data_IF_536523734072
#
_entry.id   IF_536523734072
#
_cell.length_a   1.000
_cell.length_b   1.000
_cell.length_c   1.000
_cell.angle_alpha   90.00
_cell.angle_beta   90.00
_cell.angle_gamma   90.00
#
_symmetry.space_group_name_H-M   'P 1'
#
loop_
_entity.id
_entity.type
_entity.pdbx_description
1 polymer ?
#
# COMPACT_ATOMS: atom_id res chain seq x y z
N UNK A 1 35.70 13.66 30.17
CA UNK A 1 35.20 12.28 30.14
C UNK A 1 33.84 12.69 30.31
N UNK A 2 32.34 12.40 29.48
CA UNK A 2 31.35 12.72 29.40
C UNK A 2 30.13 11.78 30.61
N UNK A 3 29.61 12.37 30.86
CA UNK A 3 28.00 12.01 31.58
C UNK A 3 26.77 12.67 30.90
N UNK A 4 26.00 11.89 30.36
CA UNK A 4 24.94 12.00 29.86
C UNK A 4 23.60 11.67 31.01
N UNK A 5 23.34 12.62 31.53
CA UNK A 5 22.05 12.44 32.10
C UNK A 5 21.44 13.70 31.66
N UNK A 6 20.04 13.36 30.76
CA UNK A 6 18.57 14.26 30.45
C UNK A 6 17.77 12.99 30.57
N UNK A 7 16.87 13.44 31.49
CA UNK A 7 15.72 12.65 32.15
C UNK A 7 14.43 12.56 30.92
N UNK A 8 13.93 11.86 30.71
CA UNK A 8 12.07 11.50 30.42
C UNK A 8 11.63 12.89 30.51
N UNK A 9 11.36 13.14 28.87
CA UNK A 9 10.12 14.48 28.70
C UNK A 9 9.32 13.96 27.08
N UNK A 10 8.56 13.51 27.53
CA UNK A 10 7.32 13.91 26.23
C UNK A 10 7.09 13.08 24.71
N UNK A 11 6.67 11.86 24.87
CA UNK A 11 6.49 11.79 23.62
C UNK A 11 5.70 12.85 22.87
N UNK A 12 6.57 13.26 21.73
CA UNK A 12 5.60 14.22 20.39
C UNK A 12 5.62 13.11 19.51
N UNK A 13 4.26 12.26 19.31
CA UNK A 13 4.16 11.03 18.57
C UNK A 13 4.69 11.52 16.79
N UNK A 14 5.83 11.22 16.94
CA UNK A 14 6.19 10.82 14.78
C UNK A 14 5.28 9.80 14.87
N UNK A 15 4.49 10.04 13.70
CA UNK A 15 3.25 8.72 13.22
C UNK A 15 4.43 7.63 12.82
N UNK A 16 4.68 6.75 13.23
CA UNK A 16 5.32 5.47 13.22
C UNK A 16 4.86 4.53 12.11
N UNK A 17 4.98 5.55 10.58
CA UNK A 17 4.76 4.69 9.41
C UNK A 17 5.79 3.58 9.48
N UNK A 18 5.94 2.45 10.07
CA UNK A 18 6.07 1.34 10.10
C UNK A 18 5.63 0.07 10.73
N UNK A 19 4.82 -0.69 9.96
CA UNK A 19 4.68 -2.08 10.12
C UNK A 19 3.35 -2.87 11.18
N UNK A 20 2.84 -4.08 10.49
CA UNK A 20 2.18 -4.76 11.16
C UNK A 20 0.75 -4.75 11.10
N UNK A 21 0.02 -5.49 10.05
CA UNK A 21 -1.58 -5.78 9.88
C UNK A 21 -1.87 -5.66 10.88
N UNK A 22 -3.18 -4.30 10.99
CA UNK A 22 -3.93 -4.80 11.96
C UNK A 22 -5.54 -4.58 10.83
N UNK A 23 -5.47 -6.13 10.64
CA UNK A 23 -7.46 -6.50 9.94
C UNK A 23 -7.20 -7.90 11.05
N UNK A 24 -7.20 -7.35 12.55
CA UNK A 24 -7.69 -8.06 13.70
C UNK A 24 -7.44 -9.73 13.56
N UNK A 25 -6.54 -10.19 14.88
CA UNK A 25 -7.02 -11.23 15.70
C UNK A 25 -8.95 -11.49 15.13
N UNK A 26 -9.04 -13.11 14.68
CA UNK A 26 -10.67 -13.27 14.99
C UNK A 26 -10.81 -13.27 16.66
N UNK A 27 -11.92 -12.52 17.00
CA UNK A 27 -13.44 -13.18 16.55
C UNK A 27 -13.96 -12.10 16.92
N UNK A 28 -14.44 -12.05 15.47
CA UNK A 28 -15.96 -11.43 14.60
C UNK A 28 -15.62 -9.55 15.81
N UNK A 29 -15.09 -8.92 15.15
CA UNK A 29 -15.13 -7.07 15.55
C UNK A 29 -14.04 -6.05 15.06
N UNK A 30 -13.70 -6.33 14.07
CA UNK A 30 -12.64 -5.11 13.36
C UNK A 30 -13.22 -3.82 13.28
N UNK A 31 -12.85 -3.19 13.50
CA UNK A 31 -13.68 -1.77 12.65
C UNK A 31 -13.21 -1.54 11.83
N UNK A 32 -14.15 -0.96 10.86
CA UNK A 32 -14.10 -1.13 9.30
C UNK A 32 -12.72 -0.03 8.74
N UNK A 33 -11.47 -0.42 8.43
CA UNK A 33 -10.40 0.12 7.96
C UNK A 33 -10.87 1.54 7.89
N UNK A 34 -10.30 2.58 8.53
CA UNK A 34 -10.28 4.22 8.62
C UNK A 34 -11.18 4.47 6.90
N UNK A 35 -11.92 5.57 6.68
CA UNK A 35 -11.50 5.13 4.96
C UNK A 35 -10.37 6.82 5.12
N UNK A 36 -9.77 5.85 4.20
CA UNK A 36 -8.75 6.36 3.27
C UNK A 36 -9.27 7.53 2.85
N UNK A 37 -8.13 9.02 2.51
CA UNK A 37 -8.62 9.99 1.86
C UNK A 37 -9.35 9.50 0.64
N UNK A 38 -8.49 8.68 -0.29
CA UNK A 38 -9.02 8.06 -1.53
C UNK A 38 -10.58 7.25 -1.79
N UNK A 39 -11.07 6.87 -0.30
CA UNK A 39 -12.13 5.93 -0.01
C UNK A 39 -12.97 7.34 -0.27
N UNK A 40 -12.65 8.55 0.98
CA UNK A 40 -13.56 9.73 0.78
C UNK A 40 -13.53 10.42 -0.49
N UNK A 41 -12.67 10.28 -1.28
CA UNK A 41 -12.42 10.58 -3.04
C UNK A 41 -12.91 10.04 -4.33
N UNK A 42 -13.76 8.49 -3.58
CA UNK A 42 -14.40 7.93 -4.40
C UNK A 42 -13.58 6.99 -5.47
N UNK A 43 -11.60 7.10 -4.75
CA UNK A 43 -11.06 5.44 -5.63
C UNK A 43 -10.89 4.73 -4.92
N UNK A 44 -12.49 4.18 -5.90
CA UNK A 44 -13.06 2.81 -5.35
C UNK A 44 -12.38 1.87 -6.04
N UNK A 45 -11.17 1.79 -6.86
CA UNK A 45 -10.27 1.27 -7.47
C UNK A 45 -8.78 1.46 -7.63
N UNK A 46 -7.90 0.18 -7.34
CA UNK A 46 -6.45 0.09 -7.22
C UNK A 46 -5.66 -0.85 -7.86
N UNK A 47 -4.83 -0.81 -8.37
CA UNK A 47 -3.93 -1.03 -9.39
C UNK A 47 -2.72 -1.90 -8.53
N UNK A 48 -2.74 -3.07 -8.45
CA UNK A 48 -1.75 -4.21 -7.79
C UNK A 48 -0.49 -4.79 -8.99
N UNK A 49 0.41 -5.03 -8.51
CA UNK A 49 1.38 -6.08 -9.06
C UNK A 49 1.65 -6.69 -8.35
N UNK A 50 1.67 -7.95 -9.09
CA UNK A 50 2.04 -9.35 -7.95
C UNK A 50 4.25 -9.25 -7.78
N UNK A 51 4.44 -8.65 -6.79
CA UNK A 51 5.81 -8.63 -6.54
C UNK A 51 6.51 -9.11 -4.93
N UNK A 52 6.62 -10.62 -5.23
CA UNK A 52 6.79 -11.64 -4.34
C UNK A 52 8.44 -11.62 -4.09
N UNK A 53 9.06 -11.33 -5.22
CA UNK A 53 10.70 -11.57 -5.44
C UNK A 53 11.04 -9.94 -5.63
N UNK A 54 12.27 -9.90 -4.99
CA UNK A 54 13.00 -8.26 -4.94
C UNK A 54 13.07 -8.09 -6.55
N UNK A 55 13.80 -8.88 -7.37
CA UNK A 55 13.98 -8.09 -8.36
C UNK A 55 12.75 -7.51 -9.26
N UNK A 56 11.45 -8.39 -9.20
CA UNK A 56 10.18 -7.35 -9.20
C UNK A 56 9.87 -6.53 -9.00
N UNK A 57 10.18 -6.35 -7.44
CA UNK A 57 9.93 -5.16 -6.94
C UNK A 57 10.66 -3.68 -7.92
N UNK A 58 11.68 -3.64 -7.55
CA UNK A 58 12.79 -3.23 -8.23
C UNK A 58 12.56 -2.63 -9.61
N UNK A 59 12.60 -3.72 -10.35
CA UNK A 59 11.43 -3.37 -11.93
C UNK A 59 10.73 -2.58 -11.98
N UNK A 60 9.38 -2.85 -11.15
CA UNK A 60 8.42 -1.83 -11.17
C UNK A 60 8.68 -0.74 -10.68
N UNK A 61 9.17 -0.44 -9.64
CA UNK A 61 9.60 0.87 -8.92
C UNK A 61 10.71 2.00 -9.87
N UNK A 62 11.20 0.57 -10.84
CA UNK A 62 12.08 1.78 -12.01
C UNK A 62 11.23 2.57 -13.18
N UNK A 63 9.95 1.44 -13.27
CA UNK A 63 8.83 1.61 -14.20
C UNK A 63 7.79 3.03 -13.81
N UNK A 64 7.50 2.56 -12.39
CA UNK A 64 6.70 3.76 -11.53
C UNK A 64 7.31 3.87 -10.29
N UNK A 65 7.75 5.17 -10.30
CA UNK A 65 8.71 5.34 -8.97
C UNK A 65 7.76 5.83 -8.19
N UNK A 66 6.64 6.26 -7.80
CA UNK A 66 5.13 6.36 -7.37
C UNK A 66 4.78 5.27 -6.50
N UNK A 67 5.12 3.39 -7.26
CA UNK A 67 4.40 2.61 -6.79
C UNK A 67 5.13 2.16 -5.38
N UNK A 68 4.16 1.88 -4.51
CA UNK A 68 4.81 1.17 -3.55
C UNK A 68 4.26 -0.38 -2.97
N UNK A 69 4.86 -1.17 -2.05
CA UNK A 69 4.82 -1.53 -1.56
C UNK A 69 3.57 -2.29 -0.30
N UNK A 70 2.54 -2.96 -0.73
CA UNK A 70 1.34 -3.23 0.46
C UNK A 70 1.32 -4.74 0.58
N UNK A 71 1.02 -5.02 1.53
CA UNK A 71 0.19 -7.00 1.64
C UNK A 71 -1.27 -6.66 1.43
N UNK A 72 -1.53 -7.52 0.85
CA UNK A 72 -3.13 -8.08 0.77
C UNK A 72 -3.26 -9.58 1.04
N UNK A 73 -3.86 -9.84 2.05
CA UNK A 73 -3.71 -11.21 2.27
C UNK A 73 -2.68 -12.48 2.55
N UNK A 74 -1.96 -11.45 3.11
CA UNK A 74 -0.59 -12.03 3.67
C UNK A 74 0.90 -12.74 2.62
N UNK A 75 0.23 -11.57 1.18
CA UNK A 75 1.44 -11.43 -0.38
C UNK A 75 1.63 -10.32 -0.17
N UNK A 76 2.41 -9.92 -1.04
CA UNK A 76 3.33 -9.11 -1.78
C UNK A 76 3.02 -8.52 -2.69
N UNK A 77 2.23 -7.21 -2.83
CA UNK A 77 1.95 -6.35 -4.10
C UNK A 77 2.68 -5.03 -4.13
N UNK A 78 2.99 -4.28 -5.05
CA UNK A 78 3.32 -3.14 -5.79
C UNK A 78 2.15 -2.06 -6.31
N UNK A 79 1.38 -1.38 -4.78
CA UNK A 79 0.77 -0.59 -5.54
C UNK A 79 0.80 0.60 -6.48
N UNK A 80 0.75 0.34 -7.58
CA UNK A 80 0.83 1.45 -8.67
C UNK A 80 -0.16 2.63 -9.22
N UNK A 81 -1.23 3.14 -8.08
CA UNK A 81 -1.68 3.77 -8.59
C UNK A 81 -3.59 3.49 -7.57
N UNK A 82 -4.41 4.02 -7.79
CA UNK A 82 -6.05 4.60 -6.91
C UNK A 82 -6.31 5.51 -7.96
N UNK A 83 -7.36 5.05 -8.53
CA UNK A 83 -8.20 5.91 -9.53
C UNK A 83 -9.93 5.00 -9.00
N UNK A 84 -10.42 6.76 -9.53
CA UNK A 84 -11.96 6.40 -9.18
C UNK A 84 -13.06 5.81 -10.22
N UNK A 85 -12.38 5.12 -11.24
CA UNK A 85 -13.41 5.24 -11.89
C UNK A 85 -12.54 3.52 -12.25
N UNK A 86 -13.25 2.14 -12.92
CA UNK A 86 -12.64 0.96 -12.94
C UNK A 86 -12.42 1.41 -14.51
N UNK A 87 -12.85 2.27 -15.49
CA UNK A 87 -11.86 2.74 -16.73
C UNK A 87 -10.53 2.64 -16.83
N UNK A 88 -10.16 3.55 -15.76
CA UNK A 88 -9.02 4.20 -15.87
C UNK A 88 -8.27 3.22 -15.27
N UNK A 89 -8.47 2.80 -14.48
CA UNK A 89 -7.81 1.67 -13.74
C UNK A 89 -7.43 0.25 -14.21
N UNK A 90 -8.33 -0.04 -15.51
CA UNK A 90 -8.12 -1.10 -16.02
C UNK A 90 -7.26 -0.56 -17.36
N UNK A 91 -7.05 0.69 -18.37
CA UNK A 91 -6.45 1.55 -19.36
C UNK A 91 -4.59 1.41 -18.33
N UNK A 92 -4.54 1.66 -17.28
CA UNK A 92 -2.85 1.46 -16.86
C UNK A 92 -2.81 -0.22 -16.80
N UNK A 93 -4.06 -0.92 -16.55
CA UNK A 93 -3.47 -2.26 -16.00
C UNK A 93 -2.95 -2.69 -17.35
N UNK A 94 -3.82 -2.53 -18.57
CA UNK A 94 -3.35 -3.76 -20.12
C UNK A 94 -2.20 -2.66 -20.38
N UNK A 95 -1.61 -1.21 -20.32
CA UNK A 95 -0.42 -1.01 -20.51
C UNK A 95 0.45 -1.44 -19.80
N UNK A 96 0.53 -1.67 -17.83
CA UNK A 96 1.60 -2.73 -17.12
C UNK A 96 1.96 -3.84 -18.25
N UNK A 97 0.35 -4.82 -18.36
CA UNK A 97 0.52 -6.12 -18.89
C UNK A 97 1.08 -6.27 -20.03
N UNK A 98 1.04 -5.33 -20.98
CA UNK A 98 1.61 -5.29 -22.19
C UNK A 98 2.93 -4.95 -21.91
N UNK A 99 3.61 -4.20 -21.16
CA UNK A 99 4.94 -4.21 -20.84
C UNK A 99 5.12 -5.66 -19.84
N UNK A 100 4.74 -6.82 -19.51
CA UNK A 100 4.88 -7.87 -19.08
C UNK A 100 5.04 -7.64 -17.63
N UNK A 101 3.69 -7.40 -16.92
CA UNK A 101 3.57 -7.23 -15.53
C UNK A 101 2.68 -8.22 -15.12
N UNK A 102 2.27 -8.69 -14.37
CA UNK A 102 1.36 -9.59 -13.78
C UNK A 102 0.40 -8.06 -12.99
N UNK A 103 -0.42 -7.89 -13.41
CA UNK A 103 -1.53 -6.72 -12.81
C UNK A 103 -2.84 -7.18 -12.42
N UNK A 104 -3.34 -6.79 -11.41
CA UNK A 104 -4.57 -7.17 -10.88
C UNK A 104 -5.12 -5.43 -10.50
N UNK A 105 -6.53 -5.40 -11.23
CA UNK A 105 -7.34 -4.35 -10.76
C UNK A 105 -8.44 -5.02 -9.46
N UNK A 106 -8.27 -4.21 -8.05
CA UNK A 106 -8.93 -4.40 -7.28
C UNK A 106 -9.83 -3.46 -6.80
N UNK A 107 -11.48 -3.48 -6.54
CA UNK A 107 -12.27 -2.77 -5.90
C UNK A 107 -12.39 -2.89 -4.89
N UNK A 108 -12.08 -1.55 -4.09
CA UNK A 108 -12.81 -1.24 -2.66
C UNK A 108 -13.63 -0.12 -2.08
N UNK A 109 -14.42 -0.86 -2.14
CA UNK A 109 -16.23 -0.28 -1.80
C UNK A 109 -15.98 0.88 -0.65
#
# INVERSE_FOLDING_TARGET
MPSSDIPMGSGGSLPELFTTGAGSALPAGSPPPPPTLASTLGLAYRVLIEAEDQATRDNVQQHVPDAFRVRVDGRVFMQVGAYPTLEEAQDLAEDLNQEGFRVQVEHRP
#
